data_IF_238871358837
#
_entry.id   IF_238871358837
#
_cell.length_a   1.000
_cell.length_b   1.000
_cell.length_c   1.000
_cell.angle_alpha   90.00
_cell.angle_beta   90.00
_cell.angle_gamma   90.00
#
_symmetry.space_group_name_H-M   'P 1'
#
loop_
_entity.id
_entity.type
_entity.pdbx_description
1 polymer ?
#
# COMPACT_ATOMS: atom_id res chain seq x y z
N UNK A 1 -15.85 67.90 -33.90
CA UNK A 1 -17.06 67.21 -33.08
C UNK A 1 -16.36 66.49 -31.73
N UNK A 2 -17.36 66.90 -30.76
CA UNK A 2 -16.76 66.90 -28.93
C UNK A 2 -17.56 65.62 -28.38
N UNK A 3 -17.33 64.96 -27.44
CA UNK A 3 -18.16 64.70 -26.89
C UNK A 3 -17.46 63.89 -26.04
N UNK A 4 -17.21 63.87 -24.04
CA UNK A 4 -16.89 63.27 -23.29
C UNK A 4 -17.64 62.26 -22.69
N UNK A 5 -17.13 60.76 -22.77
CA UNK A 5 -18.05 59.77 -21.92
C UNK A 5 -17.98 60.40 -20.24
N UNK A 6 -19.37 60.56 -19.61
CA UNK A 6 -19.40 60.65 -18.31
C UNK A 6 -19.58 59.34 -17.32
N UNK A 7 -18.45 59.10 -16.35
CA UNK A 7 -18.60 58.16 -15.42
C UNK A 7 -19.83 58.66 -14.67
N UNK A 8 -21.21 57.80 -14.33
CA UNK A 8 -21.89 57.56 -13.61
C UNK A 8 -21.78 56.76 -12.53
N UNK A 9 -21.89 57.14 -11.32
CA UNK A 9 -21.70 56.61 -10.05
C UNK A 9 -23.12 55.83 -9.71
N UNK A 10 -23.25 54.83 -9.55
CA UNK A 10 -24.47 54.49 -9.65
C UNK A 10 -24.30 54.19 -7.63
N UNK A 11 -24.29 55.18 -7.12
CA UNK A 11 -25.38 54.31 -5.47
C UNK A 11 -25.88 53.67 -5.28
N UNK A 12 -25.94 52.22 -4.87
CA UNK A 12 -27.15 51.07 -4.30
C UNK A 12 -26.89 50.43 -3.15
N UNK A 13 -26.98 51.68 -2.45
CA UNK A 13 -27.47 50.43 -0.55
C UNK A 13 -26.70 49.28 -0.40
N UNK A 14 -26.58 49.78 1.11
CA UNK A 14 -26.35 49.20 2.13
C UNK A 14 -27.18 48.08 2.43
N UNK A 15 -26.84 46.82 2.09
CA UNK A 15 -28.00 45.85 3.04
C UNK A 15 -26.44 44.71 3.73
N UNK A 16 -26.90 45.16 4.79
CA UNK A 16 -25.76 44.54 5.99
C UNK A 16 -26.15 43.13 6.31
N UNK A 17 -26.25 42.24 5.10
CA UNK A 17 -25.49 40.54 5.01
C UNK A 17 -24.93 40.59 6.72
N UNK A 18 -25.48 40.07 7.83
CA UNK A 18 -24.90 39.41 8.62
C UNK A 18 -24.24 37.86 8.48
N UNK A 19 -22.97 38.22 8.13
CA UNK A 19 -21.91 36.72 7.46
C UNK A 19 -21.93 36.09 8.83
N UNK A 20 -22.52 35.05 9.57
CA UNK A 20 -22.68 34.19 10.34
C UNK A 20 -21.22 33.77 9.63
N UNK A 21 -20.21 33.67 10.50
CA UNK A 21 -19.46 32.71 10.70
C UNK A 21 -19.31 31.62 11.57
N UNK A 22 -19.70 30.63 10.63
CA UNK A 22 -20.11 29.09 10.80
C UNK A 22 -18.65 29.12 11.32
N UNK A 23 -18.10 28.94 12.94
CA UNK A 23 -17.34 28.07 13.22
C UNK A 23 -16.45 27.03 12.52
N UNK A 24 -15.64 27.07 11.82
CA UNK A 24 -15.09 25.78 11.12
C UNK A 24 -14.82 25.03 12.99
N UNK A 25 -15.60 23.93 12.75
CA UNK A 25 -15.31 23.30 14.24
C UNK A 25 -13.61 22.32 13.83
N UNK A 26 -12.67 22.56 14.09
CA UNK A 26 -11.09 22.31 14.09
C UNK A 26 -11.59 20.95 14.72
N UNK A 27 -11.47 20.09 13.68
CA UNK A 27 -10.87 18.66 13.43
C UNK A 27 -10.46 18.21 14.78
N UNK A 28 -11.27 17.62 16.36
CA UNK A 28 -10.12 17.25 16.97
C UNK A 28 -8.91 15.97 16.14
N UNK A 29 -8.12 16.40 16.32
CA UNK A 29 -7.06 15.33 15.89
C UNK A 29 -7.15 14.43 16.75
N UNK A 30 -7.50 13.11 16.66
CA UNK A 30 -7.27 11.88 17.54
C UNK A 30 -6.23 12.11 18.67
N UNK A 31 -6.29 12.16 19.83
CA UNK A 31 -5.25 12.01 20.36
C UNK A 31 -4.69 10.87 20.93
N UNK A 32 -3.04 10.57 20.14
CA UNK A 32 -2.31 9.58 20.06
C UNK A 32 -2.51 8.98 21.40
N UNK A 33 -3.32 8.73 22.14
CA UNK A 33 -3.57 7.82 23.47
C UNK A 33 -3.33 6.09 22.67
N UNK A 34 -2.61 5.62 23.00
CA UNK A 34 -2.81 3.83 23.30
C UNK A 34 -3.94 3.37 22.88
N UNK A 35 -4.69 3.46 21.80
CA UNK A 35 -5.72 2.72 21.82
C UNK A 35 -6.08 1.13 22.32
N UNK A 36 -4.47 0.48 22.47
CA UNK A 36 -4.89 -0.88 22.63
C UNK A 36 -4.95 -1.69 21.46
N UNK A 37 -5.49 -1.26 20.30
CA UNK A 37 -5.57 -2.01 19.24
C UNK A 37 -4.32 -1.93 17.88
N UNK A 38 -4.43 -2.90 17.13
CA UNK A 38 -4.07 -3.23 16.15
C UNK A 38 -5.07 -3.46 14.81
N UNK A 39 -4.86 -1.80 14.05
CA UNK A 39 -6.35 -1.78 12.77
C UNK A 39 -5.30 -1.88 11.15
N UNK A 40 -6.04 -1.88 10.38
CA UNK A 40 -5.39 -2.50 8.93
C UNK A 40 -6.55 -1.22 8.63
N UNK A 41 -6.23 -0.40 7.69
CA UNK A 41 -6.63 0.21 6.44
C UNK A 41 -6.36 0.01 5.28
N UNK A 42 -6.84 -0.79 4.29
CA UNK A 42 -6.42 -1.62 3.25
C UNK A 42 -6.94 0.02 2.00
N UNK A 43 -5.56 0.94 1.85
CA UNK A 43 -5.46 2.19 1.22
C UNK A 43 -5.55 1.55 -0.39
N UNK A 44 -5.07 0.19 -0.65
CA UNK A 44 -5.62 -0.09 -2.53
C UNK A 44 -4.96 -1.60 -2.27
N UNK A 45 -5.89 -2.24 -2.77
CA UNK A 45 -6.41 -3.68 -2.93
C UNK A 45 -6.11 -4.37 -4.15
N UNK A 46 -5.95 -3.71 -5.59
CA UNK A 46 -5.90 -4.00 -6.58
C UNK A 46 -4.37 -4.09 -7.38
N UNK A 47 -4.06 -4.79 -7.91
CA UNK A 47 -2.43 -5.23 -8.16
C UNK A 47 -2.87 -5.01 -9.72
N UNK A 48 -1.57 -4.60 -10.06
CA UNK A 48 -0.96 -3.50 -11.02
C UNK A 48 0.02 -4.17 -12.11
N UNK A 49 0.74 -3.78 -12.85
CA UNK A 49 0.84 -2.29 -12.59
C UNK A 49 -0.38 -1.15 -14.19
N UNK A 50 -0.94 -1.74 -13.59
CA UNK A 50 -2.19 -1.22 -14.79
C UNK A 50 -3.29 -0.22 -14.03
N UNK A 51 -3.50 1.00 -13.71
CA UNK A 51 -4.17 1.53 -13.02
C UNK A 51 -5.27 1.41 -13.18
N UNK A 52 -6.24 1.38 -12.20
CA UNK A 52 -7.23 0.95 -12.43
C UNK A 52 -8.29 2.48 -11.40
N UNK A 53 -9.55 2.35 -11.95
CA UNK A 53 -10.37 3.56 -11.40
C UNK A 53 -10.89 3.65 -10.07
N UNK A 54 -10.98 1.68 -10.02
CA UNK A 54 -12.51 1.58 -8.32
C UNK A 54 -11.27 0.84 -7.47
N UNK A 55 -9.88 1.14 -7.68
CA UNK A 55 -9.31 0.11 -7.05
C UNK A 55 -7.73 1.01 -6.94
N UNK A 56 -6.77 1.69 -6.14
CA UNK A 56 -5.54 2.03 -5.65
C UNK A 56 -4.57 0.17 -5.88
N UNK A 57 -3.40 0.91 -6.34
CA UNK A 57 -2.38 -0.22 -6.58
C UNK A 57 -1.64 -0.08 -4.63
N UNK A 58 -1.15 -1.02 -4.76
CA UNK A 58 -1.32 -2.42 -3.58
C UNK A 58 -0.62 -1.08 -2.28
N UNK A 59 -1.60 -1.15 -0.92
CA UNK A 59 -1.22 -0.47 0.35
C UNK A 59 -1.55 -0.54 1.39
N UNK A 60 -1.17 -1.08 2.43
CA UNK A 60 -2.00 -0.88 3.47
C UNK A 60 -1.29 -0.61 4.47
N UNK A 61 -2.43 0.24 5.23
CA UNK A 61 -1.79 1.39 6.38
C UNK A 61 -1.87 0.42 7.96
N UNK A 62 -1.17 0.13 8.60
CA UNK A 62 -1.24 -0.77 9.96
C UNK A 62 -1.20 -0.14 11.24
N UNK A 63 -1.79 -0.02 11.73
CA UNK A 63 -1.86 1.13 12.89
C UNK A 63 -1.95 0.47 14.20
N UNK A 64 -0.82 0.19 15.04
CA UNK A 64 -0.64 -0.33 16.34
C UNK A 64 -0.45 0.12 17.67
N UNK A 65 -1.90 0.68 18.61
CA UNK A 65 -1.16 1.82 19.53
C UNK A 65 -1.17 3.17 19.14
N UNK A 66 -1.95 3.10 18.07
CA UNK A 66 -1.55 4.62 17.29
C UNK A 66 -0.55 5.24 16.64
N UNK A 67 0.50 4.16 16.34
CA UNK A 67 1.73 4.41 15.57
C UNK A 67 1.56 3.58 14.26
N UNK A 68 1.99 4.32 13.36
CA UNK A 68 1.46 3.87 12.00
C UNK A 68 2.48 3.48 11.05
N UNK A 69 2.64 2.30 10.33
CA UNK A 69 3.61 1.67 9.39
C UNK A 69 2.43 1.76 8.33
N UNK A 70 3.24 1.49 7.09
CA UNK A 70 2.56 1.28 5.47
C UNK A 70 3.44 0.33 5.15
N UNK A 71 2.33 -0.63 4.74
CA UNK A 71 3.32 -1.83 4.04
C UNK A 71 2.87 -1.48 2.52
N UNK A 72 3.33 -1.66 1.43
CA UNK A 72 3.39 -0.83 0.30
C UNK A 72 3.06 0.18 -0.15
N UNK A 73 3.73 0.87 -1.40
CA UNK A 73 3.14 2.85 -1.49
C UNK A 73 3.46 2.66 -2.89
N UNK A 74 1.66 1.90 -3.66
CA UNK A 74 1.70 2.17 -5.05
C UNK A 74 0.94 3.23 -5.54
N UNK A 75 0.75 3.88 -6.22
CA UNK A 75 0.30 4.55 -7.01
C UNK A 75 -1.70 4.38 -6.37
N UNK A 76 -1.86 5.62 -5.59
CA UNK A 76 -3.34 6.49 -5.21
C UNK A 76 -3.27 6.40 -3.61
N UNK A 77 -1.73 6.11 -3.38
CA UNK A 77 -1.89 5.65 -1.66
C UNK A 77 -2.16 6.75 -0.76
N UNK A 78 -1.36 8.05 -1.07
CA UNK A 78 -1.48 9.13 -0.72
C UNK A 78 -2.83 9.73 -1.02
N UNK A 79 -3.50 9.55 -2.11
CA UNK A 79 -4.69 10.27 -2.47
C UNK A 79 -6.12 9.28 -1.31
N UNK A 80 -5.76 8.04 -0.82
CA UNK A 80 -6.82 6.93 -0.18
C UNK A 80 -6.91 7.60 1.29
N UNK A 81 -5.23 8.01 1.48
CA UNK A 81 -5.05 8.36 3.07
C UNK A 81 -5.63 9.71 3.13
N UNK A 82 -5.71 10.54 2.42
CA UNK A 82 -6.31 11.58 2.59
C UNK A 82 -8.06 11.25 2.21
N UNK A 83 -8.77 10.27 1.67
CA UNK A 83 -9.82 9.90 1.40
C UNK A 83 -10.28 9.68 2.86
N UNK A 84 -9.60 8.89 3.48
CA UNK A 84 -9.33 8.10 4.55
C UNK A 84 -9.56 9.02 6.13
N UNK A 85 -9.07 10.59 5.70
CA UNK A 85 -8.87 11.24 6.75
C UNK A 85 -7.35 11.04 7.65
N UNK A 86 -6.67 10.55 7.00
CA UNK A 86 -5.12 9.86 7.40
C UNK A 86 -4.32 11.04 7.00
N UNK A 87 -3.41 11.79 8.04
CA UNK A 87 -2.49 12.36 7.67
C UNK A 87 -0.96 11.53 7.45
N UNK A 88 -0.28 12.15 6.07
CA UNK A 88 0.71 10.76 5.47
C UNK A 88 1.67 11.31 6.35
N UNK A 89 2.02 12.37 7.43
CA UNK A 89 2.95 12.60 8.06
C UNK A 89 3.06 12.01 9.34
N UNK A 90 2.48 11.40 10.10
CA UNK A 90 2.38 10.44 10.93
C UNK A 90 2.78 9.24 10.67
N UNK A 91 2.84 8.69 9.80
CA UNK A 91 3.56 7.53 8.82
C UNK A 91 5.11 7.53 8.80
N UNK A 92 5.31 6.39 9.81
CA UNK A 92 7.24 6.89 10.40
C UNK A 92 8.61 5.49 9.68
N UNK A 93 7.43 4.52 9.38
CA UNK A 93 7.91 3.35 8.60
C UNK A 93 7.27 2.86 7.80
N UNK A 94 7.65 2.64 6.70
CA UNK A 94 7.26 2.14 5.38
C UNK A 94 7.98 0.37 5.21
N UNK A 95 7.19 -0.14 4.57
CA UNK A 95 8.04 -1.88 4.04
C UNK A 95 7.53 -2.30 3.06
N UNK A 96 8.41 -2.17 1.84
CA UNK A 96 8.40 -2.62 0.60
C UNK A 96 8.72 -4.12 0.75
N UNK A 97 7.55 -4.69 -0.25
CA UNK A 97 8.05 -6.13 -0.26
C UNK A 97 9.07 -6.49 -1.42
N UNK A 98 8.47 -5.71 -2.79
CA UNK A 98 9.75 -5.85 -3.49
C UNK A 98 9.31 -4.48 -4.80
N UNK A 99 9.82 -4.42 -5.82
CA UNK A 99 10.70 -3.16 -6.15
C UNK A 99 9.30 -3.22 -7.86
N UNK A 100 8.74 -3.93 -7.51
CA UNK A 100 7.46 -3.46 -8.75
C UNK A 100 7.32 -2.74 -8.68
N UNK A 101 6.65 -2.14 -9.80
CA UNK A 101 6.21 -0.40 -10.02
C UNK A 101 4.76 -0.07 -9.24
N UNK A 102 3.99 -0.82 -9.05
CA UNK A 102 2.36 -0.71 -7.85
C UNK A 102 2.66 -1.31 -7.07
N UNK A 103 3.68 -1.84 -6.58
CA UNK A 103 4.31 -1.27 -5.29
C UNK A 103 4.80 -0.52 -4.47
N UNK A 104 5.43 0.32 -5.14
CA UNK A 104 6.54 1.46 -5.35
C UNK A 104 6.04 3.26 -5.80
N UNK A 105 5.63 3.28 -6.37
CA UNK A 105 5.43 3.97 -7.82
C UNK A 105 4.73 5.41 -6.80
N UNK A 106 3.75 5.12 -5.47
CA UNK A 106 3.33 6.14 -4.75
C UNK A 106 4.40 6.90 -3.71
N UNK A 107 5.32 6.29 -3.79
CA UNK A 107 7.02 5.97 -2.42
C UNK A 107 6.80 7.70 -2.49
N UNK A 108 7.31 8.24 -3.83
CA UNK A 108 7.38 9.57 -4.60
C UNK A 108 6.39 10.74 -3.84
N UNK A 109 5.16 10.27 -3.76
CA UNK A 109 3.73 11.13 -3.13
C UNK A 109 3.76 11.35 -1.69
N UNK A 110 4.31 10.27 -1.19
CA UNK A 110 4.47 10.17 0.44
C UNK A 110 5.48 10.84 0.55
N UNK A 111 6.23 10.96 0.27
CA UNK A 111 8.25 11.52 0.71
C UNK A 111 8.09 13.25 0.08
N UNK A 112 6.78 13.91 -1.19
CA UNK A 112 6.75 14.82 -1.16
C UNK A 112 6.16 15.61 -0.30
N UNK A 113 4.46 15.04 -0.20
CA UNK A 113 3.88 15.43 1.05
C UNK A 113 4.11 15.84 2.43
N UNK A 114 5.14 14.70 2.80
CA UNK A 114 6.40 14.55 3.91
C UNK A 114 7.25 16.29 3.93
N UNK A 115 7.34 16.60 2.87
CA UNK A 115 8.10 18.34 2.56
C UNK A 115 7.21 19.00 2.92
N UNK A 116 5.84 19.39 1.39
CA UNK A 116 5.43 20.18 1.60
C UNK A 116 3.87 20.37 2.07
N UNK A 117 3.58 19.51 2.90
CA UNK A 117 2.71 19.56 4.42
C UNK A 117 2.94 20.77 5.30
N UNK A 118 1.52 21.63 5.18
CA UNK A 118 2.15 22.70 6.91
C UNK A 118 2.27 22.07 7.77
N UNK A 119 2.05 20.85 8.31
CA UNK A 119 2.46 20.28 9.49
C UNK A 119 4.14 20.16 9.36
N UNK A 120 4.72 20.12 8.74
CA UNK A 120 6.63 20.52 8.58
C UNK A 120 7.24 21.01 9.12
N UNK A 121 6.44 22.39 9.75
CA UNK A 121 6.87 23.03 11.00
C UNK A 121 7.49 22.67 12.00
N UNK A 122 7.31 21.39 12.25
CA UNK A 122 8.21 20.56 13.45
C UNK A 122 9.00 19.92 12.80
N UNK A 123 9.93 19.04 13.31
CA UNK A 123 10.99 18.57 12.92
C UNK A 123 10.75 17.19 13.16
N UNK A 124 10.18 16.67 12.27
CA UNK A 124 9.52 15.46 11.89
C UNK A 124 10.88 14.65 12.00
N UNK A 125 10.81 13.66 13.12
CA UNK A 125 11.39 11.99 13.04
C UNK A 125 11.77 11.67 11.74
N UNK A 126 12.77 11.14 11.11
CA UNK A 126 12.98 10.70 9.66
C UNK A 126 12.07 9.70 9.77
N UNK A 127 11.78 9.86 8.07
CA UNK A 127 10.82 8.59 7.58
C UNK A 127 12.02 7.25 7.38
N UNK A 128 11.73 5.99 8.18
CA UNK A 128 11.98 4.95 7.61
C UNK A 128 11.45 4.32 6.10
N UNK A 129 12.40 3.64 5.31
CA UNK A 129 12.29 2.79 4.37
C UNK A 129 12.85 1.41 4.21
N UNK A 130 12.24 0.46 4.30
CA UNK A 130 12.88 -0.80 4.51
C UNK A 130 12.10 -1.36 2.96
N UNK A 131 13.41 -1.93 2.86
CA UNK A 131 12.78 -3.15 1.43
C UNK A 131 14.20 -3.54 1.01
N UNK A 132 13.40 -4.61 -0.19
CA UNK A 132 14.93 -5.11 -0.62
C UNK A 132 16.16 -4.19 -1.30
N UNK A 133 16.88 -5.35 -1.35
CA UNK A 133 18.42 -4.69 -2.05
C UNK A 133 18.02 -3.37 -3.33
N UNK A 134 18.61 -2.44 -3.17
CA UNK A 134 18.51 -1.02 -3.94
C UNK A 134 17.23 -0.61 -3.23
N UNK A 135 16.63 -0.61 -2.51
CA UNK A 135 15.74 0.59 -1.77
C UNK A 135 16.26 1.85 -1.63
N UNK A 136 17.60 1.78 -0.85
CA UNK A 136 18.27 3.42 -1.04
C UNK A 136 18.36 4.00 -2.00
N UNK A 137 18.60 3.13 -3.45
CA UNK A 137 18.58 3.35 -4.54
C UNK A 137 17.54 4.37 -5.31
N UNK A 138 16.39 3.48 -4.46
CA UNK A 138 14.94 3.66 -5.14
C UNK A 138 14.71 5.27 -4.55
N UNK A 139 15.24 5.46 -3.30
CA UNK A 139 14.61 6.84 -1.99
C UNK A 139 15.59 8.17 -3.13
N UNK A 140 16.59 7.98 -3.43
CA UNK A 140 17.18 8.77 -3.75
C UNK A 140 17.14 9.02 -5.02
N UNK A 141 16.17 8.20 -5.68
CA UNK A 141 16.14 8.34 -6.93
C UNK A 141 14.51 8.96 -6.99
N UNK A 142 13.71 8.81 -5.76
CA UNK A 142 12.42 9.95 -5.30
C UNK A 142 12.94 11.40 -4.88
N UNK A 143 13.96 11.15 -3.97
CA UNK A 143 14.66 12.76 -3.51
C UNK A 143 14.68 13.35 -5.00
N UNK A 144 15.42 13.22 -6.23
CA UNK A 144 16.00 13.55 -7.04
C UNK A 144 14.83 13.73 -7.93
N UNK A 145 13.58 13.40 -7.69
CA UNK A 145 12.21 13.24 -8.63
C UNK A 145 11.99 14.89 -7.96
N UNK A 146 11.54 14.70 -6.52
CA UNK A 146 10.96 15.72 -5.45
C UNK A 146 11.91 17.10 -5.62
N UNK A 147 12.92 16.88 -5.83
CA UNK A 147 13.92 18.21 -5.72
C UNK A 147 13.63 19.06 -6.88
N UNK A 148 13.14 18.79 -8.02
CA UNK A 148 13.23 19.31 -9.56
C UNK A 148 11.74 20.53 -9.05
N UNK A 149 10.68 20.19 -8.33
CA UNK A 149 9.56 21.19 -8.19
C UNK A 149 9.94 21.80 -6.49
N UNK A 150 10.59 21.11 -5.96
CA UNK A 150 11.34 21.69 -4.71
C UNK A 150 11.99 22.80 -4.75
N UNK A 151 13.24 22.88 -5.91
CA UNK A 151 14.07 24.50 -6.10
C UNK A 151 13.19 24.94 -6.39
N UNK A 152 11.73 25.40 -7.63
CA UNK A 152 11.15 25.64 -7.70
C UNK A 152 10.42 27.06 -6.67
N UNK A 153 10.35 26.64 -5.55
CA UNK A 153 9.96 27.02 -4.24
C UNK A 153 10.93 27.77 -3.50
N UNK A 154 12.29 26.96 -2.96
CA UNK A 154 13.61 27.41 -2.91
C UNK A 154 13.94 28.78 -3.33
N UNK A 155 13.83 28.74 -5.08
CA UNK A 155 14.64 30.13 -5.80
C UNK A 155 13.19 30.96 -5.90
N UNK A 156 12.28 30.77 -5.39
CA UNK A 156 11.07 31.80 -5.07
C UNK A 156 11.29 32.28 -3.73
N UNK A 157 12.12 31.97 -2.73
CA UNK A 157 12.33 32.46 -1.08
C UNK A 157 11.05 31.76 -0.30
N UNK A 158 10.22 30.84 -1.03
CA UNK A 158 8.78 30.28 -0.58
C UNK A 158 8.87 28.88 0.60
N UNK A 159 10.56 28.56 0.50
CA UNK A 159 10.55 27.47 1.53
C UNK A 159 12.16 27.70 1.61
N UNK A 160 12.58 27.22 2.60
CA UNK A 160 14.26 27.54 2.70
C UNK A 160 15.34 26.52 2.50
N UNK A 161 16.25 26.89 1.76
CA UNK A 161 17.51 25.43 1.14
C UNK A 161 17.86 24.56 2.23
N UNK A 162 17.35 23.47 2.40
CA UNK A 162 17.39 22.59 3.54
C UNK A 162 17.48 21.27 2.85
N UNK A 163 18.79 20.74 3.28
CA UNK A 163 19.05 19.06 2.78
C UNK A 163 17.78 18.48 3.38
N UNK A 164 17.09 17.94 2.35
CA UNK A 164 15.87 17.00 2.62
C UNK A 164 16.31 15.34 2.56
N UNK A 165 16.86 15.10 2.20
CA UNK A 165 17.68 14.03 1.81
C UNK A 165 17.91 13.13 3.56
N UNK A 166 18.36 14.23 4.28
CA UNK A 166 18.66 13.65 5.48
C UNK A 166 17.00 13.36 6.39
N UNK A 167 15.75 13.35 5.88
CA UNK A 167 14.13 13.01 5.91
C UNK A 167 13.55 11.34 5.80
N UNK A 168 14.63 11.36 4.74
CA UNK A 168 14.55 9.49 4.23
C UNK A 168 15.68 8.47 4.12
N UNK A 169 15.16 7.50 5.65
CA UNK A 169 15.93 6.95 5.71
C UNK A 169 15.95 5.41 5.07
N UNK A 170 16.46 5.08 4.13
CA UNK A 170 16.20 4.01 3.64
C UNK A 170 17.63 2.65 3.97
N UNK A 171 17.08 1.40 4.02
CA UNK A 171 17.31 0.26 4.77
C UNK A 171 17.09 -1.05 3.46
N UNK A 172 18.32 -1.60 3.18
CA UNK A 172 17.73 -2.49 2.58
C UNK A 172 18.29 -3.58 3.29
N UNK A 173 17.42 -4.77 3.08
CA UNK A 173 17.49 -5.95 3.61
C UNK A 173 17.87 -7.43 2.41
N UNK A 174 19.22 -7.14 3.20
CA UNK A 174 20.00 -8.35 2.59
C UNK A 174 19.88 -10.08 3.10
N UNK A 175 18.63 -10.16 3.61
CA UNK A 175 18.09 -11.38 4.31
C UNK A 175 17.44 -11.51 4.74
N UNK A 176 17.18 -13.00 5.13
CA UNK A 176 15.66 -13.29 6.26
C UNK A 176 15.95 -12.92 7.20
N UNK A 177 15.19 -12.61 7.95
CA UNK A 177 14.99 -12.62 9.45
C UNK A 177 14.28 -11.51 10.32
N UNK A 178 14.77 -11.36 11.14
CA UNK A 178 14.40 -10.17 11.66
C UNK A 178 15.25 -8.99 11.24
N UNK A 179 14.03 -7.88 10.86
CA UNK A 179 14.09 -6.47 9.96
C UNK A 179 14.16 -5.48 10.41
N UNK A 180 12.91 -5.84 11.49
CA UNK A 180 12.55 -4.26 12.53
C UNK A 180 11.77 -4.55 13.83
N UNK A 181 11.95 -4.24 14.66
CA UNK A 181 11.73 -4.29 15.65
C UNK A 181 11.15 -2.71 16.86
N UNK A 182 10.32 -2.66 17.60
CA UNK A 182 9.99 -1.76 18.16
C UNK A 182 8.68 -1.92 19.65
N UNK A 183 8.86 -1.02 19.98
CA UNK A 183 7.96 -1.46 21.28
C UNK A 183 6.14 -1.80 20.63
N UNK A 184 5.86 -2.06 19.69
CA UNK A 184 4.67 -2.34 18.87
C UNK A 184 4.85 -3.33 17.92
N UNK A 185 6.12 -3.53 17.41
CA UNK A 185 5.69 -4.23 16.45
C UNK A 185 7.39 -4.98 16.33
N UNK A 186 7.25 -6.42 16.03
CA UNK A 186 8.72 -7.41 15.43
C UNK A 186 7.94 -7.62 14.09
N UNK A 187 8.98 -7.33 13.28
CA UNK A 187 8.63 -7.59 11.57
C UNK A 187 10.31 -8.24 11.17
N UNK A 188 9.44 -9.72 10.80
CA UNK A 188 10.39 -10.92 10.57
C UNK A 188 10.21 -11.05 8.90
N UNK A 189 10.96 -10.69 7.91
CA UNK A 189 10.84 -11.02 6.45
C UNK A 189 11.81 -12.76 5.84
N UNK A 190 11.17 -13.22 4.75
CA UNK A 190 11.18 -14.00 4.13
C UNK A 190 11.75 -14.05 2.56
N UNK A 191 12.25 -14.32 2.02
CA UNK A 191 12.19 -14.28 0.48
C UNK A 191 11.34 -14.93 -0.13
N UNK A 192 10.16 -14.36 -0.88
CA UNK A 192 9.05 -15.23 -1.51
C UNK A 192 9.81 -15.45 -2.89
N UNK A 193 8.64 -16.31 -3.77
CA UNK A 193 8.95 -16.96 -4.99
C UNK A 193 8.87 -16.46 -6.47
N UNK A 194 8.69 -15.13 -6.10
CA UNK A 194 7.83 -13.92 -6.88
C UNK A 194 9.01 -13.45 -8.03
N UNK A 195 10.35 -13.28 -7.63
CA UNK A 195 11.67 -13.66 -8.75
C UNK A 195 12.46 -14.95 -9.05
N UNK A 196 11.85 -15.75 -8.17
CA UNK A 196 11.73 -17.32 -8.88
C UNK A 196 13.14 -17.85 -10.47
N UNK A 197 11.87 -17.20 -11.70
CA UNK A 197 12.41 -17.24 -12.37
C UNK A 197 13.62 -16.63 -13.38
N UNK A 198 14.11 -15.02 -12.60
CA UNK A 198 15.21 -14.70 -13.20
C UNK A 198 16.50 -15.78 -13.41
N UNK A 199 17.29 -15.16 -13.77
CA UNK A 199 18.66 -15.75 -13.74
C UNK A 199 19.28 -15.46 -12.45
N UNK A 200 20.16 -16.38 -11.81
CA UNK A 200 20.73 -16.00 -10.44
C UNK A 200 21.26 -15.09 -10.28
N UNK A 201 21.80 -14.56 -10.90
CA UNK A 201 22.57 -12.95 -10.70
C UNK A 201 21.50 -12.17 -10.49
N UNK A 202 20.61 -11.88 -11.38
CA UNK A 202 19.56 -10.83 -11.10
C UNK A 202 18.54 -11.08 -9.82
N UNK A 203 18.56 -12.53 -9.35
CA UNK A 203 18.17 -12.63 -8.14
C UNK A 203 19.27 -12.38 -6.99
N UNK A 204 20.01 -12.35 -7.19
CA UNK A 204 20.89 -11.83 -6.10
C UNK A 204 20.81 -10.04 -5.63
N UNK A 205 20.37 -9.15 -7.11
CA UNK A 205 20.25 -7.97 -6.97
C UNK A 205 18.82 -7.30 -6.49
N UNK A 206 18.01 -8.55 -7.22
CA UNK A 206 16.16 -8.18 -7.21
C UNK A 206 15.63 -9.19 -6.15
N UNK A 207 15.09 -9.03 -4.78
CA UNK A 207 14.30 -9.97 -3.89
C UNK A 207 12.62 -9.18 -3.83
N UNK A 208 12.44 -9.97 -3.65
CA UNK A 208 10.88 -9.98 -3.09
C UNK A 208 10.39 -10.78 -1.57
N UNK A 209 10.13 -9.73 -0.99
CA UNK A 209 9.56 -10.64 0.90
C UNK A 209 7.78 -10.56 0.76
N UNK A 210 7.75 -11.41 1.74
CA UNK A 210 6.70 -11.66 3.10
C UNK A 210 7.50 -10.83 3.97
N UNK A 211 6.27 -10.33 5.20
CA UNK A 211 6.41 -10.25 5.99
C UNK A 211 5.35 -10.79 7.64
N UNK A 212 6.20 -11.20 7.87
CA UNK A 212 5.41 -11.44 9.48
C UNK A 212 6.10 -10.33 10.21
N UNK A 213 4.28 -10.09 11.01
CA UNK A 213 4.19 -8.54 11.34
C UNK A 213 3.49 -9.02 12.66
N UNK A 214 4.32 -9.50 13.93
CA UNK A 214 3.53 -9.60 15.05
C UNK A 214 3.68 -8.22 16.02
N UNK A 215 2.24 -8.40 16.49
CA UNK A 215 1.39 -7.21 17.89
C UNK A 215 1.33 -7.84 18.75
N UNK A 216 1.15 -6.51 19.83
CA UNK A 216 0.23 -6.90 21.24
C UNK A 216 -1.17 -8.05 20.94
N UNK A 217 -2.21 -7.67 19.77
CA UNK A 217 -3.05 -7.89 19.65
C UNK A 217 -3.25 -9.31 18.63
N UNK A 218 -2.10 -9.90 17.70
CA UNK A 218 -1.80 -11.23 16.70
C UNK A 218 -0.75 -10.52 15.99
N UNK A 219 -0.93 -12.09 15.33
CA UNK A 219 0.17 -12.12 14.35
C UNK A 219 -0.34 -11.89 12.85
N UNK A 220 -0.20 -11.08 11.87
CA UNK A 220 -0.47 -10.61 10.30
C UNK A 220 0.60 -11.20 9.28
N UNK A 221 0.42 -11.90 8.56
CA UNK A 221 2.10 -12.10 7.35
C UNK A 221 1.09 -11.79 6.06
N UNK A 222 1.93 -10.69 5.63
CA UNK A 222 1.90 -10.12 4.02
C UNK A 222 2.44 -10.88 3.18
N UNK A 223 2.01 -11.30 2.16
CA UNK A 223 2.95 -12.53 1.26
C UNK A 223 3.53 -11.41 0.45
N UNK A 224 3.57 -10.16 0.06
CA UNK A 224 4.17 -9.56 -1.06
C UNK A 224 3.81 -10.57 -2.13
N UNK A 225 4.16 -10.17 -3.36
CA UNK A 225 3.58 -10.95 -4.20
C UNK A 225 4.52 -12.03 -4.41
N UNK A 226 4.14 -13.25 -4.48
CA UNK A 226 4.86 -14.69 -4.18
C UNK A 226 4.17 -15.80 -5.34
N UNK A 227 4.59 -16.77 -5.69
CA UNK A 227 4.26 -18.15 -6.36
C UNK A 227 3.89 -18.84 -5.10
N UNK A 228 3.66 -20.65 -5.19
CA UNK A 228 3.96 -21.47 -3.79
C UNK A 228 5.18 -21.25 -3.45
N UNK A 229 5.11 -21.02 -2.35
CA UNK A 229 6.99 -20.99 -1.06
C UNK A 229 6.75 -21.08 -0.08
N UNK A 230 7.86 -22.20 0.04
CA UNK A 230 7.84 -23.03 1.48
C UNK A 230 8.40 -21.67 2.15
N UNK A 231 9.26 -21.12 2.51
CA UNK A 231 9.50 -19.98 3.06
C UNK A 231 8.39 -19.47 3.57
N UNK A 232 7.38 -18.58 3.21
CA UNK A 232 6.52 -17.54 3.27
C UNK A 232 5.21 -19.12 3.83
N UNK A 233 5.44 -20.40 3.34
CA UNK A 233 4.24 -21.25 4.08
C UNK A 233 4.73 -21.28 6.22
N UNK A 234 6.38 -21.58 5.91
CA UNK A 234 7.09 -21.45 7.14
C UNK A 234 6.58 -20.33 7.58
N UNK A 235 6.60 -19.47 7.40
CA UNK A 235 6.96 -17.39 7.90
C UNK A 235 5.49 -17.40 8.43
N UNK A 236 4.28 -17.99 7.48
CA UNK A 236 2.55 -18.53 7.73
C UNK A 236 2.69 -18.62 9.09
N UNK A 237 3.18 -19.70 9.32
CA UNK A 237 2.76 -20.88 10.22
C UNK A 237 2.26 -19.99 11.95
N UNK A 238 1.62 -20.76 12.10
CA UNK A 238 0.11 -20.45 13.30
C UNK A 238 0.01 -18.58 13.54
N UNK A 239 0.00 -17.64 12.23
CA UNK A 239 -0.43 -16.35 12.11
C UNK A 239 -2.09 -15.93 12.33
N UNK A 240 -2.39 -15.20 12.31
CA UNK A 240 -4.32 -14.71 12.99
C UNK A 240 -4.38 -14.74 11.38
N UNK A 241 -3.84 -13.29 11.13
CA UNK A 241 -4.30 -13.25 9.56
C UNK A 241 -2.92 -13.37 8.55
N UNK A 242 -3.48 -13.96 7.49
CA UNK A 242 -2.88 -14.16 5.70
C UNK A 242 -3.58 -12.70 5.40
N UNK A 243 -2.66 -11.98 4.78
CA UNK A 243 -2.78 -10.75 3.82
C UNK A 243 -2.09 -11.15 2.91
N UNK A 244 -3.15 -11.89 1.60
CA UNK A 244 -2.74 -12.84 0.93
C UNK A 244 -2.97 -11.80 -0.73
N UNK A 245 -1.85 -11.46 -1.52
CA UNK A 245 -2.15 -11.69 -2.90
C UNK A 245 -2.90 -12.93 -3.72
N UNK A 246 -3.63 -12.26 -5.00
CA UNK A 246 -4.58 -13.53 -5.60
C UNK A 246 -4.82 -13.06 -6.84
N UNK A 247 -4.26 -14.15 -7.97
CA UNK A 247 -4.15 -13.54 -9.23
C UNK A 247 -5.68 -15.28 -9.84
N UNK A 248 -6.50 -14.11 -10.22
CA UNK A 248 -7.19 -15.38 -11.50
C UNK A 248 -6.58 -15.91 -12.70
N UNK A 249 -6.51 -17.09 -12.29
CA UNK A 249 -5.76 -17.26 -13.55
C UNK A 249 -6.11 -17.61 -15.16
N UNK A 250 -7.37 -17.79 -15.17
CA UNK A 250 -7.53 -18.43 -16.25
C UNK A 250 -8.13 -16.96 -17.02
N UNK A 251 -8.84 -16.03 -16.44
CA UNK A 251 -8.91 -14.23 -16.84
C UNK A 251 -7.90 -13.88 -17.15
N UNK A 252 -6.74 -14.26 -16.29
CA UNK A 252 -5.59 -13.82 -16.23
C UNK A 252 -4.91 -14.03 -17.52
N UNK A 253 -4.77 -15.25 -17.81
CA UNK A 253 -4.19 -16.04 -19.24
C UNK A 253 -4.57 -15.16 -20.47
N UNK A 254 -6.52 -15.30 -20.29
CA UNK A 254 -6.56 -14.74 -21.54
C UNK A 254 -6.30 -12.99 -21.62
N UNK A 255 -6.25 -12.13 -20.91
CA UNK A 255 -6.15 -11.25 -20.78
C UNK A 255 -4.45 -11.05 -21.31
N UNK A 256 -3.17 -11.57 -20.73
CA UNK A 256 -2.21 -11.80 -21.40
C UNK A 256 -2.48 -12.16 -23.10
N UNK A 257 -3.12 -12.80 -23.28
CA UNK A 257 -2.91 -13.64 -24.61
C UNK A 257 -3.32 -12.40 -25.53
N UNK A 258 -4.87 -11.51 -25.10
CA UNK A 258 -5.55 -10.22 -25.41
C UNK A 258 -4.26 -9.25 -25.70
N UNK A 259 -3.65 -8.71 -24.92
CA UNK A 259 -2.09 -7.94 -24.94
C UNK A 259 -1.13 -8.26 -25.75
N UNK A 260 -0.46 -9.59 -25.58
CA UNK A 260 0.20 -10.17 -26.65
C UNK A 260 -0.43 -10.12 -27.91
N UNK A 261 -1.48 -10.35 -28.93
CA UNK A 261 -2.10 -9.84 -29.55
C UNK A 261 -1.93 -8.30 -30.25
N UNK A 262 -2.27 -7.59 -29.04
CA UNK A 262 -2.62 -6.25 -29.81
C UNK A 262 -0.91 -5.60 -29.56
N UNK A 263 -0.26 -6.04 -28.94
CA UNK A 263 1.30 -5.85 -28.55
C UNK A 263 2.23 -6.17 -29.68
N UNK A 264 1.84 -7.50 -30.21
CA UNK A 264 2.32 -8.08 -31.48
C UNK A 264 3.57 -8.74 -30.63
N UNK A 265 3.31 -9.15 -29.62
CA UNK A 265 4.46 -10.38 -29.04
C UNK A 265 4.82 -11.25 -29.43
N UNK A 266 6.53 -11.44 -29.28
CA UNK A 266 7.20 -12.96 -29.83
C UNK A 266 6.48 -13.89 -29.40
N UNK A 267 6.23 -15.36 -29.52
CA UNK A 267 5.93 -16.37 -28.82
C UNK A 267 6.80 -16.40 -27.46
N UNK A 268 7.97 -16.38 -27.57
CA UNK A 268 8.79 -16.72 -26.33
C UNK A 268 8.19 -15.59 -25.44
N UNK A 269 8.39 -14.40 -25.78
CA UNK A 269 8.11 -13.14 -24.93
C UNK A 269 6.76 -13.42 -24.17
N UNK A 270 5.31 -14.04 -25.07
CA UNK A 270 4.31 -14.52 -24.60
C UNK A 270 3.80 -15.38 -23.52
N UNK A 271 4.97 -16.41 -23.63
CA UNK A 271 5.02 -17.71 -22.79
C UNK A 271 5.88 -17.35 -21.30
N UNK A 272 7.07 -16.35 -21.51
CA UNK A 272 7.50 -16.23 -20.50
C UNK A 272 6.79 -15.10 -19.28
N UNK A 273 6.09 -14.29 -20.27
CA UNK A 273 4.59 -13.58 -19.28
C UNK A 273 3.63 -14.48 -19.00
N UNK A 274 3.44 -15.50 -19.30
CA UNK A 274 1.80 -16.23 -18.76
C UNK A 274 2.90 -17.09 -17.83
N UNK A 275 3.91 -17.52 -18.02
CA UNK A 275 4.80 -18.35 -16.89
C UNK A 275 4.88 -17.94 -15.86
N UNK A 276 5.15 -16.19 -15.70
CA UNK A 276 5.18 -15.44 -14.63
C UNK A 276 3.86 -15.46 -13.89
N UNK A 277 2.60 -15.24 -14.50
CA UNK A 277 1.78 -15.04 -13.91
C UNK A 277 1.42 -16.33 -13.27
N UNK A 278 1.54 -17.21 -13.94
CA UNK A 278 0.94 -19.09 -13.14
C UNK A 278 1.78 -19.05 -11.84
N UNK A 279 3.46 -18.87 -12.09
CA UNK A 279 4.43 -19.56 -11.60
C UNK A 279 5.16 -18.99 -10.05
N UNK A 280 4.72 -17.41 -9.83
CA UNK A 280 5.60 -16.39 -9.63
C UNK A 280 4.36 -15.33 -8.84
N UNK A 281 2.99 -15.91 -8.71
CA UNK A 281 1.74 -15.53 -8.20
C UNK A 281 1.12 -17.17 -7.61
N UNK A 282 -0.05 -16.26 -6.62
CA UNK A 282 -0.72 -17.47 -5.89
C UNK A 282 -2.53 -17.36 -6.42
N UNK A 283 -2.36 -18.04 -7.44
CA UNK A 283 -4.08 -19.15 -7.86
C UNK A 283 -5.05 -19.09 -6.45
N UNK A 284 -6.27 -18.98 -6.10
CA UNK A 284 -7.21 -19.02 -5.15
C UNK A 284 -6.72 -20.59 -4.50
N UNK A 285 -6.54 -21.49 -5.35
CA UNK A 285 -6.42 -22.95 -4.60
C UNK A 285 -5.32 -22.71 -3.60
N UNK A 286 -3.96 -22.41 -4.52
CA UNK A 286 -2.92 -21.55 -3.43
C UNK A 286 -3.26 -21.41 -2.30
N UNK A 287 -3.51 -20.09 -2.38
CA UNK A 287 -3.97 -19.30 -1.23
C UNK A 287 -5.06 -20.34 -0.58
N UNK A 288 -5.75 -21.15 -0.56
CA UNK A 288 -5.90 -21.81 0.28
C UNK A 288 -4.89 -23.23 0.98
N UNK A 289 -4.32 -23.80 -0.24
CA UNK A 289 -3.04 -24.50 0.18
C UNK A 289 -2.09 -23.47 1.45
N UNK A 290 -1.66 -22.54 0.94
CA UNK A 290 -1.27 -21.95 2.31
C UNK A 290 -1.60 -22.07 3.32
N UNK A 291 -3.02 -21.19 3.13
CA UNK A 291 -3.78 -21.04 4.45
C UNK A 291 -4.01 -22.06 5.13
N UNK A 292 -4.29 -23.10 4.71
CA UNK A 292 -4.54 -24.63 5.52
C UNK A 292 -3.30 -25.11 6.17
N UNK A 293 -2.32 -24.96 5.26
CA UNK A 293 -0.82 -25.58 5.61
C UNK A 293 -0.12 -24.83 6.94
N UNK A 294 -0.46 -23.39 6.87
CA UNK A 294 -0.17 -22.85 7.80
C UNK A 294 -0.78 -22.31 9.14
N UNK A 295 -2.22 -22.97 8.91
CA UNK A 295 -2.76 -23.07 10.15
C UNK A 295 -3.37 -21.55 10.25
N UNK A 296 -3.09 -20.76 9.61
CA UNK A 296 -3.71 -19.41 9.64
C UNK A 296 -5.50 -19.33 10.14
N UNK A 297 -5.76 -18.06 10.63
CA UNK A 297 -7.24 -17.96 10.89
C UNK A 297 -8.17 -17.44 10.26
N UNK A 298 -7.65 -16.82 9.56
CA UNK A 298 -8.46 -15.68 8.49
C UNK A 298 -7.41 -15.46 7.31
N UNK A 299 -7.94 -15.11 6.18
CA UNK A 299 -7.36 -14.53 4.81
C UNK A 299 -7.77 -13.65 4.19
N UNK A 300 -7.19 -12.17 4.40
CA UNK A 300 -7.68 -10.74 3.84
C UNK A 300 -6.98 -10.96 2.27
N UNK A 301 -8.15 -10.89 1.34
CA UNK A 301 -7.06 -10.72 -0.33
C UNK A 301 -6.77 -9.43 -0.36
N UNK A 302 -5.50 -9.29 -0.73
CA UNK A 302 -4.78 -8.19 -1.14
C UNK A 302 -4.93 -8.20 -2.40
N UNK A 303 -3.87 -7.09 -3.63
CA UNK A 303 -3.61 -7.43 -4.61
C UNK A 303 -4.54 -8.75 -5.53
N UNK A 304 -5.66 -7.91 -6.05
CA UNK A 304 -6.13 -9.03 -6.70
C UNK A 304 -6.08 -8.59 -8.34
N UNK A 305 -6.02 -9.12 -8.67
CA UNK A 305 -5.53 -9.53 -10.58
C UNK A 305 -6.11 -10.58 -11.16
N UNK A 306 -6.24 -10.81 -12.10
CA UNK A 306 -5.87 -9.07 -12.97
C UNK A 306 -7.05 -8.20 -12.98
N UNK A 307 -8.43 -8.43 -12.49
CA UNK A 307 -9.35 -7.19 -12.30
C UNK A 307 -9.61 -6.00 -12.73
N UNK A 308 -10.78 -5.81 -13.65
CA UNK A 308 -10.85 -4.90 -14.35
C UNK A 308 -11.57 -3.97 -13.11
N UNK A 309 -11.96 -2.56 -13.79
CA UNK A 309 -13.36 -1.98 -13.19
C UNK A 309 -14.18 -3.02 -12.77
N UNK A 310 -15.04 -3.33 -12.04
CA UNK A 310 -16.06 -3.63 -11.71
C UNK A 310 -15.51 -5.30 -11.75
N UNK A 311 -14.66 -6.01 -10.84
CA UNK A 311 -14.20 -7.38 -10.76
C UNK A 311 -15.10 -8.11 -10.04
N UNK A 312 -16.26 -8.06 -9.27
CA UNK A 312 -17.04 -8.36 -8.24
C UNK A 312 -17.17 -10.19 -8.36
N UNK A 313 -17.29 -10.32 -9.60
CA UNK A 313 -17.45 -11.63 -10.17
C UNK A 313 -16.46 -12.41 -10.13
N UNK A 314 -15.12 -11.86 -10.46
CA UNK A 314 -13.89 -12.52 -10.65
C UNK A 314 -13.28 -12.95 -9.06
N UNK A 315 -13.72 -11.91 -8.10
CA UNK A 315 -13.56 -11.81 -6.56
C UNK A 315 -14.76 -12.85 -5.88
N UNK A 316 -15.59 -13.24 -6.69
CA UNK A 316 -16.85 -14.21 -6.09
C UNK A 316 -15.89 -15.27 -6.66
N UNK A 317 -15.74 -15.86 -7.48
CA UNK A 317 -15.01 -17.12 -8.25
C UNK A 317 -13.94 -17.58 -7.38
N UNK A 318 -13.12 -16.70 -7.42
CA UNK A 318 -11.83 -16.62 -6.53
C UNK A 318 -12.19 -17.16 -4.65
N UNK A 319 -13.14 -16.29 -4.59
CA UNK A 319 -13.58 -16.82 -3.15
C UNK A 319 -13.81 -18.22 -2.62
N UNK A 320 -14.71 -18.31 -3.67
CA UNK A 320 -15.76 -19.61 -3.23
C UNK A 320 -14.70 -20.91 -3.83
N UNK A 321 -13.81 -20.55 -4.42
CA UNK A 321 -12.54 -21.73 -4.44
C UNK A 321 -11.51 -21.97 -3.21
N UNK A 322 -11.24 -20.60 -2.83
CA UNK A 322 -10.68 -20.64 -1.17
C UNK A 322 -11.47 -21.56 -0.05
N UNK A 323 -12.55 -20.94 -0.44
CA UNK A 323 -13.45 -21.43 0.76
C UNK A 323 -14.00 -23.30 0.62
N UNK A 324 -13.49 -23.88 -0.91
CA UNK A 324 -13.78 -25.00 -0.97
C UNK A 324 -13.00 -25.77 -0.11
N UNK A 325 -11.77 -25.17 0.53
CA UNK A 325 -10.14 -26.07 0.90
C UNK A 325 -9.92 -25.17 1.98
N UNK A 326 -10.47 -24.40 2.23
CA UNK A 326 -10.03 -23.70 3.43
C UNK A 326 -11.45 -23.15 4.37
N UNK A 327 -11.10 -23.77 5.80
CA UNK A 327 -12.24 -23.49 6.73
C UNK A 327 -12.35 -22.23 7.59
N UNK A 328 -11.17 -21.33 7.76
CA UNK A 328 -11.63 -20.16 8.05
C UNK A 328 -12.02 -19.11 7.60
N UNK A 329 -12.05 -17.40 7.60
CA UNK A 329 -12.83 -16.61 7.30
C UNK A 329 -11.90 -15.90 6.10
N UNK A 330 -12.58 -15.55 5.07
CA UNK A 330 -11.99 -15.53 3.85
C UNK A 330 -12.38 -14.24 3.33
N UNK A 331 -11.73 -12.98 3.30
CA UNK A 331 -11.95 -11.47 3.34
C UNK A 331 -11.87 -10.76 2.21
N UNK A 332 -12.64 -10.58 0.74
CA UNK A 332 -12.05 -9.94 -0.51
C UNK A 332 -12.20 -8.54 0.13
N UNK A 333 -10.81 -8.01 0.41
CA UNK A 333 -10.65 -6.47 0.36
C UNK A 333 -11.35 -5.68 -0.32
N UNK A 334 -11.61 -4.44 -0.32
CA UNK A 334 -11.71 -3.14 -0.85
C UNK A 334 -10.93 -2.02 0.14
N UNK A 335 -10.73 -1.02 -1.58
CA UNK A 335 -9.94 -0.13 -0.63
C UNK A 335 -10.87 0.88 -0.02
N UNK A 336 -10.46 1.32 0.99
CA UNK A 336 -11.10 2.19 1.99
C UNK A 336 -11.21 1.02 3.51
N UNK A 337 -11.33 -0.20 3.28
CA UNK A 337 -11.56 -1.30 4.14
C UNK A 337 -11.22 -1.04 5.46
N UNK A 338 -11.85 -0.63 6.79
CA UNK A 338 -10.75 -0.27 8.31
C UNK A 338 -11.34 -1.15 8.92
N UNK A 339 -10.21 -2.42 9.38
CA UNK A 339 -10.58 -3.65 10.38
C UNK A 339 -9.57 -3.43 11.50
N UNK A 340 -10.15 -4.01 12.72
CA UNK A 340 -9.54 -3.99 13.67
C UNK A 340 -9.45 -5.56 13.95
N UNK A 341 -7.98 -5.68 14.23
CA UNK A 341 -7.33 -7.21 14.78
C UNK A 341 -7.68 -7.69 15.71
N UNK A 342 -8.53 -8.68 16.10
CA UNK A 342 -8.99 -8.95 17.43
C UNK A 342 -8.45 -9.97 18.02
N UNK A 343 -8.60 -11.03 19.63
CA UNK A 343 -8.11 -11.76 19.77
C UNK A 343 -9.58 -13.12 19.14
N UNK A 344 -9.18 -14.15 18.82
CA UNK A 344 -10.18 -14.95 17.62
C UNK A 344 -11.12 -15.14 18.75
N UNK A 345 -12.64 -15.07 18.30
CA UNK A 345 -13.37 -15.10 19.08
C UNK A 345 -14.24 -16.95 19.04
N UNK A 346 -15.32 -16.97 19.57
CA UNK A 346 -15.78 -18.38 19.90
C UNK A 346 -15.89 -18.97 18.28
N UNK A 347 -16.43 -17.83 17.12
CA UNK A 347 -16.26 -18.42 15.61
C UNK A 347 -15.19 -18.19 15.13
N UNK A 348 -13.88 -18.04 15.46
CA UNK A 348 -12.36 -18.08 15.29
C UNK A 348 -12.58 -17.07 13.78
N UNK A 349 -13.55 -15.78 14.39
CA UNK A 349 -12.79 -14.54 13.65
C UNK A 349 -12.15 -13.58 14.14
N UNK A 350 -11.39 -13.10 13.52
CA UNK A 350 -9.96 -12.39 14.05
C UNK A 350 -9.70 -11.11 13.63
N UNK A 351 -11.16 -10.55 12.41
CA UNK A 351 -11.20 -9.23 11.98
C UNK A 351 -12.51 -8.23 12.39
N UNK A 352 -12.72 -7.38 12.87
CA UNK A 352 -14.21 -6.84 12.93
C UNK A 352 -14.19 -5.12 12.85
N UNK A 353 -14.90 -4.98 12.15
CA UNK A 353 -14.79 -3.39 11.67
C UNK A 353 -14.25 -2.26 13.06
N UNK A 354 -13.35 -1.43 12.68
CA UNK A 354 -13.31 -0.65 13.62
C UNK A 354 -13.77 0.78 14.18
N UNK A 355 -14.51 0.77 15.08
CA UNK A 355 -15.08 1.87 15.63
C UNK A 355 -14.95 3.48 15.12
#
# INVERSE_FOLDING_TARGET
>A
MSFAFTFRRIMRAAGLAAVLLAGSAMGSGIPAGATGRTELIVLGSGGGPQIRKDRSEPSVLLIVNGTSYLIDCGSGTLRRMVEAGIDSTHVKTIFITHHHADHVVGLADIMADSIFSSSSALPGLPLNIYGPPRTAQLVDAAVNYIMVPYTVFARGKLVKDESIQHRFMARDIDRPGLVYEDQNIKVIAAENSHFQMMPDAARRAEKSYAYRIETPQGVILFTGDTGPSEAVSKLADGADLLVSEVINDKPMVERMERLAAIGNWSPERKAMVIAHMQRQHLVPSAVAQLASQARVKAVLLYHIVPGTDHDEIEVAAGLATIKASFSGEVIPSRDLNHFCLVRANANGKVLSECP
#
